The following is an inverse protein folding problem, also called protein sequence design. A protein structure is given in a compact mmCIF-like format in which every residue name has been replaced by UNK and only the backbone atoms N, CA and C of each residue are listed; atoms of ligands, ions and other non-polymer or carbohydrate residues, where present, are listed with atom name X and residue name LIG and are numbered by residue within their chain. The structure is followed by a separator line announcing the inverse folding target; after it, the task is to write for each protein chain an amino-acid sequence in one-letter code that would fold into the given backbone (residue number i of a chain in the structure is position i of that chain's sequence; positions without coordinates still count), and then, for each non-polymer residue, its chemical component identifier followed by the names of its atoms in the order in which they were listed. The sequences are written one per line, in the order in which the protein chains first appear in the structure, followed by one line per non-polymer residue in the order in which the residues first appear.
data_IF_628645472246
#
_entry.id   IF_628645472246
#
_cell.length_a   1.000
_cell.length_b   1.000
_cell.length_c   1.000
_cell.angle_alpha   90.00
_cell.angle_beta   90.00
_cell.angle_gamma   90.00
#
_symmetry.space_group_name_H-M   'P 1'
#
loop_
_entity.id
_entity.type
_entity.pdbx_description
1 polymer ?
#
# COMPACT_ATOMS: atom_id res chain seq x y z
N UNK A 1 12.03 13.08 -18.13
CA UNK A 1 10.53 13.36 -17.67
C UNK A 1 10.81 11.67 -16.51
N UNK A 2 10.29 11.81 -15.38
CA UNK A 2 9.47 10.73 -14.64
C UNK A 2 8.46 10.54 -14.75
N UNK A 3 7.77 9.41 -15.14
CA UNK A 3 6.51 9.10 -15.23
C UNK A 3 5.97 8.91 -14.25
N UNK A 4 4.90 10.09 -13.85
CA UNK A 4 3.81 10.53 -12.43
C UNK A 4 3.23 8.99 -12.16
N UNK A 5 2.69 8.40 -13.10
CA UNK A 5 2.20 7.07 -12.94
C UNK A 5 2.71 5.83 -12.32
N UNK A 6 4.03 5.51 -13.16
CA UNK A 6 4.92 4.69 -12.60
C UNK A 6 5.18 5.08 -11.17
N UNK A 7 5.32 6.40 -10.46
CA UNK A 7 5.89 6.91 -9.28
C UNK A 7 4.42 6.14 -8.47
N UNK A 8 3.45 7.02 -8.83
CA UNK A 8 1.80 6.66 -8.03
C UNK A 8 1.94 5.11 -7.59
N UNK A 9 2.17 4.53 -8.87
CA UNK A 9 1.72 2.89 -8.80
C UNK A 9 2.77 2.56 -7.46
N UNK A 10 3.99 3.16 -7.88
CA UNK A 10 4.96 2.43 -6.07
C UNK A 10 4.42 3.12 -5.41
N UNK A 11 4.21 4.60 -4.91
CA UNK A 11 3.61 5.16 -3.79
C UNK A 11 2.42 4.18 -3.14
N UNK A 12 1.47 3.88 -4.22
CA UNK A 12 0.00 2.88 -3.93
C UNK A 12 0.37 1.59 -3.32
N UNK A 13 1.42 0.88 -4.19
CA UNK A 13 1.61 -0.52 -3.64
C UNK A 13 2.60 -0.64 -2.25
N UNK A 14 3.26 0.61 -1.74
CA UNK A 14 3.50 0.81 -0.01
C UNK A 14 2.42 0.76 0.50
N UNK A 15 1.56 1.66 -0.12
CA UNK A 15 -0.03 2.67 1.27
C UNK A 15 -0.87 1.11 0.67
N UNK A 16 -0.65 0.29 0.36
CA UNK A 16 -1.61 -0.88 0.37
C UNK A 16 -0.89 -2.20 0.82
N UNK A 17 0.19 -2.19 0.75
CA UNK A 17 1.02 -3.65 1.76
C UNK A 17 0.49 -3.31 3.16
N UNK A 18 0.70 -1.41 3.68
CA UNK A 18 0.26 -1.29 4.88
C UNK A 18 -0.88 -1.67 5.32
N UNK A 19 -1.64 -0.84 4.28
CA UNK A 19 -3.07 -1.22 4.28
C UNK A 19 -3.28 -2.43 4.86
N UNK A 20 -3.04 -3.23 4.09
CA UNK A 20 -3.50 -5.20 4.20
C UNK A 20 -3.01 -5.98 5.08
N UNK A 21 -1.91 -5.45 5.38
CA UNK A 21 -0.78 -5.94 7.04
C UNK A 21 -2.07 -5.34 7.92
N UNK A 22 -2.06 -4.08 8.54
CA UNK A 22 -2.96 -3.88 9.56
C UNK A 22 -4.27 -4.34 9.17
N UNK A 23 -5.17 -4.77 8.31
CA UNK A 23 -6.55 -4.69 8.87
C UNK A 23 -6.48 -6.29 8.53
N UNK A 24 -5.74 -6.94 7.76
CA UNK A 24 -5.33 -8.30 8.12
C UNK A 24 -5.40 -8.67 9.38
N UNK A 25 -4.51 -7.97 9.89
CA UNK A 25 -4.06 -8.36 11.40
C UNK A 25 -4.93 -7.89 12.62
N UNK A 26 -5.96 -6.92 12.23
CA UNK A 26 -6.76 -6.32 12.89
C UNK A 26 -8.25 -7.70 12.65
N UNK A 27 -8.56 -8.11 11.73
CA UNK A 27 -9.79 -8.58 11.00
C UNK A 27 -9.45 -9.99 11.81
N UNK A 28 -8.78 -10.60 11.99
CA UNK A 28 -8.23 -11.61 12.61
C UNK A 28 -8.49 -12.09 13.82
N UNK A 29 -8.12 -10.62 14.43
CA UNK A 29 -8.55 -10.54 16.41
C UNK A 29 -10.26 -10.82 16.50
N UNK A 30 -10.59 -9.56 15.19
CA UNK A 30 -11.83 -9.32 15.54
C UNK A 30 -12.92 -10.53 15.15
N UNK A 31 -12.61 -11.40 14.02
CA UNK A 31 -13.27 -12.77 13.87
C UNK A 31 -13.10 -13.40 14.65
N UNK A 32 -12.12 -13.77 15.19
CA UNK A 32 -12.27 -14.60 16.39
C UNK A 32 -12.44 -14.43 17.94
N UNK A 33 -12.34 -12.89 18.31
CA UNK A 33 -13.38 -12.41 19.26
C UNK A 33 -14.83 -12.66 19.01
N UNK A 34 -15.02 -12.66 17.65
CA UNK A 34 -16.67 -12.73 17.72
C UNK A 34 -17.20 -14.32 16.91
N UNK A 35 -16.47 -15.11 17.06
CA UNK A 35 -16.66 -16.63 16.48
C UNK A 35 -15.79 -17.61 17.35
N UNK A 36 -16.34 -17.72 18.09
CA UNK A 36 -16.04 -19.39 19.15
C UNK A 36 -15.20 -20.66 17.67
N UNK A 37 -15.75 -20.60 16.72
CA UNK A 37 -15.65 -21.64 15.79
C UNK A 37 -14.02 -21.28 14.92
N UNK A 38 -14.20 -20.08 14.72
CA UNK A 38 -12.75 -19.49 14.38
C UNK A 38 -11.66 -19.25 15.39
N UNK A 39 -11.79 -18.85 16.92
CA UNK A 39 -11.01 -18.75 17.64
C UNK A 39 -10.62 -20.62 17.59
N UNK A 40 -11.34 -21.55 17.64
CA UNK A 40 -11.20 -22.86 18.02
C UNK A 40 -9.86 -23.34 17.05
N UNK A 41 -10.38 -22.81 15.68
CA UNK A 41 -9.82 -23.40 14.24
C UNK A 41 -7.80 -23.07 14.50
N UNK A 42 -8.08 -21.23 14.89
CA UNK A 42 -7.29 -21.04 14.93
C UNK A 42 -6.10 -21.67 15.90
N UNK A 43 -6.55 -21.82 17.40
CA UNK A 43 -6.02 -22.83 18.21
C UNK A 43 -5.51 -24.31 18.30
N UNK A 44 -6.08 -24.70 16.51
CA UNK A 44 -5.41 -25.68 16.43
C UNK A 44 -4.13 -26.01 15.87
N UNK A 45 -3.78 -24.78 15.53
CA UNK A 45 -2.00 -24.61 15.40
C UNK A 45 -1.62 -22.92 15.75
N UNK A 46 -1.38 -22.84 16.85
CA UNK A 46 -1.55 -21.16 18.12
C UNK A 46 -0.19 -20.69 17.48
N UNK A 47 0.76 -21.68 17.31
CA UNK A 47 2.53 -21.39 16.42
C UNK A 47 2.45 -20.39 15.18
N UNK A 48 1.98 -21.07 14.35
CA UNK A 48 1.51 -20.54 12.99
C UNK A 48 1.14 -19.59 13.08
N UNK A 49 -0.35 -19.24 13.51
CA UNK A 49 -0.59 -17.97 13.72
C UNK A 49 -0.36 -16.77 14.36
N UNK A 50 0.66 -16.93 15.33
CA UNK A 50 1.36 -16.21 16.00
C UNK A 50 2.07 -15.52 15.88
N UNK A 51 2.99 -16.27 14.28
CA UNK A 51 3.90 -16.02 13.62
C UNK A 51 3.73 -15.00 12.52
N UNK A 52 2.11 -15.48 12.07
CA UNK A 52 1.65 -14.59 11.00
C UNK A 52 1.33 -13.40 11.50
N UNK A 53 0.48 -13.69 12.53
CA UNK A 53 0.24 -12.04 13.00
C UNK A 53 1.53 -11.40 13.41
N UNK A 54 2.54 -11.15 14.05
CA UNK A 54 3.71 -10.96 14.68
C UNK A 54 4.46 -10.50 13.19
N UNK A 55 4.43 -11.38 11.85
CA UNK A 55 4.83 -10.81 10.89
C UNK A 55 3.77 -9.66 10.06
N UNK A 56 2.47 -9.77 10.16
CA UNK A 56 1.55 -9.26 9.79
C UNK A 56 1.97 -7.51 10.49
N UNK A 57 2.60 -7.40 11.73
CA UNK A 57 2.09 -6.29 12.80
C UNK A 57 3.52 -5.14 12.58
N UNK A 58 4.73 -6.74 12.12
CA UNK A 58 5.75 -6.12 11.99
C UNK A 58 6.05 -5.30 9.86
N UNK A 59 5.04 -5.77 9.29
CA UNK A 59 5.32 -5.50 8.07
C UNK A 59 4.49 -3.82 8.06
N UNK A 60 3.70 -3.93 8.74
CA UNK A 60 2.77 -2.93 8.74
C UNK A 60 3.73 -1.91 8.91
N UNK A 61 4.52 -1.60 10.38
CA UNK A 61 5.05 -0.91 11.07
C UNK A 61 6.12 -0.35 10.23
N UNK A 62 7.57 -1.24 9.84
CA UNK A 62 8.09 -1.54 8.27
C UNK A 62 7.68 -0.46 7.31
N UNK A 63 6.51 -0.62 7.07
CA UNK A 63 6.09 -0.02 5.54
C UNK A 63 5.43 1.43 6.03
N UNK A 64 5.24 1.60 7.02
CA UNK A 64 4.82 3.20 7.42
C UNK A 64 6.19 3.80 7.61
N UNK A 65 7.00 2.82 8.66
CA UNK A 65 8.22 3.55 8.56
C UNK A 65 9.19 4.46 6.83
N UNK A 66 9.35 3.96 5.88
CA UNK A 66 9.28 3.59 4.79
C UNK A 66 8.20 4.86 4.34
N UNK A 67 6.78 4.89 4.55
CA UNK A 67 5.87 5.61 3.72
C UNK A 67 6.04 7.45 4.45
N UNK A 68 6.60 7.46 5.36
CA UNK A 68 7.15 9.01 6.02
C UNK A 68 8.33 8.94 6.38
N UNK A 69 9.14 8.49 6.25
CA UNK A 69 10.66 8.37 5.85
C UNK A 69 11.34 9.59 5.87
N UNK A 70 12.13 10.67 6.69
CA UNK A 70 12.19 12.02 6.72
C UNK A 70 13.79 11.56 5.35
N UNK A 71 14.37 10.55 5.84
CA UNK A 71 15.66 10.42 4.63
C UNK A 71 14.94 11.04 3.18
N UNK A 72 16.28 11.74 2.37
CA UNK A 72 16.08 12.27 0.98
C UNK A 72 16.38 11.16 0.03
N UNK A 73 16.81 10.03 0.95
CA UNK A 73 17.36 9.00 -0.16
C UNK A 73 15.75 8.07 -0.32
N UNK A 74 15.35 8.12 0.72
CA UNK A 74 13.93 7.23 0.47
C UNK A 74 12.85 7.51 -0.70
N UNK A 75 11.75 7.05 -0.46
CA UNK A 75 10.76 7.35 -1.75
C UNK A 75 9.26 7.11 -0.47
N UNK A 76 9.42 8.11 0.15
CA UNK A 76 8.35 8.87 1.22
C UNK A 76 7.23 9.08 0.35
N UNK A 77 6.30 9.96 1.02
CA UNK A 77 5.51 10.63 0.60
C UNK A 77 5.66 11.60 0.57
N UNK A 78 6.75 12.31 1.49
CA UNK A 78 7.22 13.72 1.23
C UNK A 78 8.15 13.95 -0.14
N UNK A 79 8.99 12.28 -0.58
CA UNK A 79 9.70 12.65 -1.63
C UNK A 79 8.82 12.40 -2.93
N UNK A 80 7.40 11.81 -2.96
CA UNK A 80 6.30 11.13 -3.63
C UNK A 80 5.43 12.80 -3.86
N UNK A 81 5.42 13.82 -2.95
CA UNK A 81 4.71 14.66 -3.12
C UNK A 81 5.49 16.18 -4.10
N UNK A 82 6.98 16.26 -3.60
CA UNK A 82 7.97 16.99 -4.16
C UNK A 82 8.24 16.97 -5.56
N UNK A 83 8.04 14.94 -6.18
CA UNK A 83 7.84 14.45 -7.18
C UNK A 83 6.50 14.90 -8.23
N UNK A 84 5.23 15.45 -7.13
CA UNK A 84 3.93 15.66 -8.33
C UNK A 84 3.99 16.84 -8.39
N UNK A 85 4.74 17.76 -7.45
CA UNK A 85 4.71 19.18 -7.55
C UNK A 85 5.70 19.92 -8.69
N UNK A 86 7.15 18.76 -9.08
CA UNK A 86 8.15 19.15 -9.58
C UNK A 86 7.15 19.17 -11.27
N UNK A 87 6.38 18.19 -11.68
CA UNK A 87 5.95 17.67 -12.35
C UNK A 87 4.49 17.90 -12.57
N UNK A 88 3.62 19.45 -12.16
CA UNK A 88 2.11 19.48 -12.09
C UNK A 88 1.73 19.50 -12.69
N UNK A 89 2.33 19.75 -14.21
CA UNK A 89 1.95 19.74 -16.03
C UNK A 89 1.31 18.70 -16.19
N UNK A 90 1.69 17.36 -15.60
CA UNK A 90 0.76 16.22 -15.93
C UNK A 90 -0.49 15.99 -15.33
N UNK A 91 -0.48 16.71 -14.59
CA UNK A 91 -2.01 16.78 -13.83
C UNK A 91 -2.96 17.68 -14.53
N UNK A 92 -2.42 18.01 -15.65
CA UNK A 92 -3.55 19.01 -16.58
C UNK A 92 -4.81 18.14 -17.39
N UNK A 93 -5.81 18.76 -17.33
CA UNK A 93 -7.05 18.35 -18.47
C UNK A 93 -6.12 17.80 -19.43
N UNK A 94 -5.28 18.29 -20.34
CA UNK A 94 -4.91 18.01 -21.44
C UNK A 94 -4.07 16.97 -21.45
N UNK A 95 -2.97 16.88 -20.37
CA UNK A 95 -1.91 15.56 -20.05
C UNK A 95 -3.16 14.56 -19.83
N UNK A 96 -4.20 14.75 -19.20
CA UNK A 96 -5.44 13.19 -18.58
C UNK A 96 -5.69 12.88 -20.17
N UNK A 97 -6.27 13.66 -20.92
CA UNK A 97 -6.80 13.79 -22.24
C UNK A 97 -5.79 12.86 -22.97
N UNK A 98 -4.74 13.23 -23.05
CA UNK A 98 -3.71 12.01 -23.94
C UNK A 98 -3.56 11.12 -23.32
N UNK A 99 -3.21 10.89 -21.72
CA UNK A 99 -3.38 9.20 -21.21
C UNK A 99 -4.34 8.48 -21.69
N UNK A 100 -6.01 8.91 -21.71
CA UNK A 100 -7.10 8.42 -21.94
C UNK A 100 -7.35 8.01 -23.51
N UNK A 101 -6.65 8.70 -24.24
CA UNK A 101 -6.22 8.53 -25.79
C UNK A 101 -5.77 7.53 -25.99
N UNK A 102 -4.56 7.25 -25.02
CA UNK A 102 -3.70 6.17 -25.75
C UNK A 102 -4.13 5.14 -24.79
N UNK A 103 -4.78 5.11 -23.68
CA UNK A 103 -5.52 3.46 -23.35
C UNK A 103 -6.63 2.92 -23.91
N UNK A 104 -6.94 4.05 -24.85
CA UNK A 104 -7.87 3.24 -25.69
C UNK A 104 -7.97 2.73 -27.07
N UNK A 105 -6.31 3.15 -27.14
CA UNK A 105 -5.62 2.86 -28.72
C UNK A 105 -4.99 1.34 -28.50
N UNK A 106 -4.53 0.91 -27.53
CA UNK A 106 -3.69 -0.18 -26.55
C UNK A 106 -4.87 -0.97 -26.73
N UNK A 107 -6.10 -0.84 -26.65
CA UNK A 107 -7.62 -2.05 -26.36
C UNK A 107 -8.62 -2.20 -27.97
N UNK A 108 -7.29 -1.39 -28.92
CA UNK A 108 -8.21 -1.64 -30.18
C UNK A 108 -6.49 -2.81 -30.89
#
# INVERSE_FOLDING_TARGET
MEDIEKLYKEFQSEVNVACWSFYTWKNIHNIAAGDKKVHHALNRNPLSWNIILYSLQSTFFITIGRLFDTDKRSFSVHTFLRKCIENIDQFSKDALRKRRMKGSEADK
#
